data_IF_649966808936
#
_entry.id   IF_649966808936
#
_cell.length_a   1.000
_cell.length_b   1.000
_cell.length_c   1.000
_cell.angle_alpha   90.00
_cell.angle_beta   90.00
_cell.angle_gamma   90.00
#
_symmetry.space_group_name_H-M   'P 1'
#
loop_
_entity.id
_entity.type
_entity.pdbx_description
1 polymer ?
#
# COMPACT_ATOMS: atom_id res chain seq x y z
N UNK A 1 -5.75 16.37 17.62
CA UNK A 1 -4.80 16.11 16.51
C UNK A 1 -5.10 14.95 15.81
N UNK A 2 -5.37 13.70 16.00
CA UNK A 2 -6.04 12.36 15.37
C UNK A 2 -7.57 13.05 14.19
N UNK A 3 -8.46 14.13 15.20
CA UNK A 3 -9.47 14.51 13.79
C UNK A 3 -8.70 15.30 12.81
N UNK A 4 -7.56 16.05 12.86
CA UNK A 4 -6.90 16.61 11.74
C UNK A 4 -6.11 15.39 10.65
N UNK A 5 -5.49 15.14 11.45
CA UNK A 5 -5.53 13.67 10.45
C UNK A 5 -5.98 12.79 9.85
N UNK A 6 -7.34 12.31 9.85
CA UNK A 6 -8.33 11.66 9.81
C UNK A 6 -9.43 12.61 8.38
N UNK A 7 -9.11 14.31 8.48
CA UNK A 7 -9.68 15.03 7.83
C UNK A 7 -8.32 15.31 6.19
N UNK A 8 -6.86 15.38 7.12
CA UNK A 8 -5.81 14.82 5.98
C UNK A 8 -5.87 13.80 4.94
N UNK A 9 -5.77 12.39 5.77
CA UNK A 9 -6.35 11.20 4.85
C UNK A 9 -7.23 11.28 3.59
N UNK A 10 -8.67 11.47 4.39
CA UNK A 10 -10.03 11.95 3.44
C UNK A 10 -9.12 12.80 2.33
N UNK A 11 -8.87 13.82 2.32
CA UNK A 11 -8.50 14.63 1.62
C UNK A 11 -7.48 14.33 0.23
N UNK A 12 -6.69 12.90 1.19
CA UNK A 12 -5.43 12.64 0.49
C UNK A 12 -6.44 11.61 -0.93
N UNK A 13 -7.31 10.42 0.10
CA UNK A 13 -7.38 9.46 -0.73
C UNK A 13 -8.69 9.81 -1.90
N UNK A 14 -9.16 11.15 -1.53
CA UNK A 14 -10.59 11.84 -2.30
C UNK A 14 -9.32 12.28 -3.88
N UNK A 15 -8.21 12.76 -3.20
CA UNK A 15 -7.22 13.29 -4.81
C UNK A 15 -7.27 11.82 -5.52
N UNK A 16 -6.54 10.62 -4.42
CA UNK A 16 -6.30 9.41 -5.86
C UNK A 16 -7.74 8.93 -6.44
N UNK A 17 -9.06 8.85 -5.94
CA UNK A 17 -10.50 8.32 -6.28
C UNK A 17 -10.00 9.20 -7.60
N UNK A 18 -10.00 10.56 -7.31
CA UNK A 18 -10.73 11.82 -8.11
C UNK A 18 -9.77 11.83 -9.77
N UNK A 19 -8.65 11.34 -9.43
CA UNK A 19 -7.73 11.94 -10.45
C UNK A 19 -7.00 10.49 -10.55
N UNK A 20 -7.21 9.26 -10.35
CA UNK A 20 -6.68 7.80 -10.60
C UNK A 20 -7.19 7.22 -10.40
N UNK A 21 -8.87 7.04 -10.17
CA UNK A 21 -9.58 6.16 -10.11
C UNK A 21 -9.55 4.98 -9.06
N UNK A 22 -8.92 5.34 -8.12
CA UNK A 22 -9.39 4.44 -7.01
C UNK A 22 -10.32 4.11 -6.56
N UNK A 23 -11.21 3.21 -5.98
CA UNK A 23 -12.30 2.35 -5.85
C UNK A 23 -12.18 1.54 -4.42
N UNK A 24 -13.29 1.65 -3.34
CA UNK A 24 -13.77 0.81 -2.35
C UNK A 24 -13.90 -0.48 -3.20
N UNK A 25 -13.47 -1.97 -2.55
CA UNK A 25 -12.52 -1.77 -1.48
C UNK A 25 -11.10 -1.31 -1.89
N UNK A 26 -10.33 -1.02 -1.37
CA UNK A 26 -8.94 -0.56 -1.64
C UNK A 26 -7.95 -1.99 -1.50
N UNK A 27 -7.39 -2.11 -2.45
CA UNK A 27 -6.75 -3.12 -2.51
C UNK A 27 -5.42 -2.72 -2.33
N UNK A 28 -4.86 -3.57 -0.64
CA UNK A 28 -3.79 -3.16 -0.32
C UNK A 28 -3.04 -4.01 -0.08
N UNK A 29 -1.56 -3.73 -0.86
CA UNK A 29 -0.44 -5.01 -0.45
C UNK A 29 0.19 -4.66 0.21
N UNK A 30 0.37 -6.10 1.32
CA UNK A 30 1.22 -6.20 2.03
C UNK A 30 2.59 -6.69 2.28
N UNK A 31 3.61 -6.60 2.89
CA UNK A 31 4.78 -7.48 2.51
C UNK A 31 4.70 -7.91 4.32
N UNK A 32 5.77 -8.89 4.15
CA UNK A 32 6.13 -9.53 5.26
C UNK A 32 6.49 -8.69 6.26
N UNK A 33 7.47 -7.94 6.47
CA UNK A 33 7.79 -6.39 7.47
C UNK A 33 6.56 -5.92 7.94
N UNK A 34 5.97 -5.59 7.36
CA UNK A 34 4.41 -4.91 7.81
C UNK A 34 3.62 -5.58 8.61
N UNK A 35 3.62 -7.09 8.19
CA UNK A 35 2.80 -8.26 9.10
C UNK A 35 3.73 -8.13 10.50
N UNK A 36 4.87 -8.55 10.19
CA UNK A 36 5.85 -8.58 11.53
C UNK A 36 5.78 -7.46 12.41
N UNK A 37 5.98 -6.31 11.76
CA UNK A 37 5.66 -5.28 12.96
C UNK A 37 4.00 -4.76 13.32
N UNK A 38 2.96 -5.37 12.48
CA UNK A 38 1.86 -5.26 13.15
C UNK A 38 1.62 -6.42 14.41
N UNK A 39 2.02 -7.16 14.48
CA UNK A 39 2.37 -8.40 15.21
C UNK A 39 3.14 -7.69 16.89
N UNK A 40 4.81 -7.45 16.47
CA UNK A 40 5.05 -6.92 17.48
C UNK A 40 4.60 -5.97 18.31
N UNK A 41 3.77 -4.78 17.43
CA UNK A 41 3.56 -3.42 18.06
C UNK A 41 1.94 -3.49 18.52
N UNK A 42 1.62 -5.01 18.11
CA UNK A 42 0.04 -5.22 18.76
C UNK A 42 -0.81 -4.41 17.83
N UNK A 43 -0.64 -3.98 16.57
CA UNK A 43 -1.61 -3.07 15.95
C UNK A 43 -2.40 -3.98 15.21
N UNK A 44 -4.11 -3.88 15.22
CA UNK A 44 -4.88 -4.42 14.11
C UNK A 44 -4.50 -4.31 13.09
N UNK A 45 -4.06 -4.30 11.75
CA UNK A 45 -3.33 -4.27 10.64
C UNK A 45 -4.91 -3.54 9.61
N UNK A 46 -5.96 -4.63 10.01
CA UNK A 46 -7.32 -4.21 8.41
C UNK A 46 -7.45 -2.65 9.58
N UNK A 47 -7.99 -2.93 10.13
CA UNK A 47 -8.85 -1.93 10.98
C UNK A 47 -7.90 -0.23 11.18
N UNK A 48 -6.41 -0.55 11.08
CA UNK A 48 -5.67 0.81 11.05
C UNK A 48 -5.84 1.02 9.53
N UNK A 49 -5.57 0.10 8.55
CA UNK A 49 -5.85 0.80 7.29
C UNK A 49 -6.80 1.30 6.96
N UNK A 50 -8.57 0.61 7.31
CA UNK A 50 -9.50 1.79 6.82
C UNK A 50 -9.20 2.53 8.15
N UNK A 51 -8.85 2.95 9.22
CA UNK A 51 -8.61 4.25 9.87
C UNK A 51 -7.64 5.04 8.75
N UNK A 52 -6.72 4.51 8.36
CA UNK A 52 -5.89 5.68 7.31
C UNK A 52 -6.24 6.05 5.62
N UNK A 53 -6.70 5.03 5.38
CA UNK A 53 -7.40 4.97 4.02
C UNK A 53 -9.12 5.69 4.13
N UNK A 54 -9.26 5.73 5.23
CA UNK A 54 -10.94 6.24 5.36
C UNK A 54 -12.07 5.74 4.02
N UNK A 55 -12.08 4.32 4.27
CA UNK A 55 -12.99 3.01 3.48
C UNK A 55 -12.30 1.68 3.54
N UNK A 56 -13.44 0.91 3.33
CA UNK A 56 -13.16 -0.66 2.69
C UNK A 56 -12.14 -0.95 2.34
N UNK A 57 -11.33 -1.82 2.93
CA UNK A 57 -9.78 -2.42 2.41
C UNK A 57 -9.83 -3.89 2.05
N UNK A 58 -9.27 -4.36 1.24
CA UNK A 58 -8.89 -5.89 0.86
C UNK A 58 -7.35 -5.79 1.25
N UNK A 59 -7.06 -6.07 1.56
CA UNK A 59 -5.45 -6.78 1.95
C UNK A 59 -5.11 -7.93 1.35
N UNK A 60 -3.72 -7.85 0.55
CA UNK A 60 -3.53 -8.82 0.31
C UNK A 60 -1.94 -8.96 0.07
N UNK A 61 -1.51 -10.24 -0.06
CA UNK A 61 -0.07 -10.73 -0.08
C UNK A 61 0.54 -11.40 -0.99
N UNK A 62 1.29 -11.18 -1.75
CA UNK A 62 1.80 -12.05 -2.78
C UNK A 62 2.69 -13.08 -2.22
N UNK A 63 2.85 -14.67 -3.27
CA UNK A 63 3.36 -15.64 -2.48
C UNK A 63 4.92 -15.13 -2.12
N UNK A 64 5.27 -14.31 -3.27
CA UNK A 64 6.89 -13.71 -2.67
C UNK A 64 7.08 -13.08 -1.38
N UNK A 65 5.92 -12.77 -0.77
CA UNK A 65 6.02 -12.00 0.49
C UNK A 65 5.48 -12.91 1.80
N UNK A 66 4.90 -13.60 1.33
CA UNK A 66 4.44 -14.42 2.27
C UNK A 66 5.95 -15.55 2.26
N UNK A 67 6.57 -15.95 1.80
CA UNK A 67 7.63 -17.10 1.58
C UNK A 67 8.71 -16.67 2.66
N UNK A 68 8.81 -15.06 2.16
CA UNK A 68 9.90 -14.72 3.75
C UNK A 68 9.25 -14.43 5.01
N UNK A 69 7.98 -15.08 5.26
CA UNK A 69 7.68 -15.11 6.33
C UNK A 69 7.74 -16.48 7.02
N UNK A 70 7.42 -17.64 5.58
CA UNK A 70 7.70 -19.22 6.21
C UNK A 70 9.34 -19.34 6.35
N UNK A 71 10.48 -18.32 6.00
CA UNK A 71 11.76 -18.66 6.02
C UNK A 71 11.89 -18.28 7.38
N UNK A 72 11.69 -17.30 8.21
CA UNK A 72 11.92 -16.84 9.60
C UNK A 72 11.50 -17.45 10.87
N UNK A 73 10.96 -18.64 10.05
CA UNK A 73 10.93 -19.72 11.21
C UNK A 73 9.70 -19.24 12.55
N UNK A 74 9.49 -20.46 13.49
CA UNK A 74 8.30 -19.88 14.06
C UNK A 74 8.12 -19.11 15.47
N UNK A 75 9.17 -18.44 14.90
CA UNK A 75 9.30 -17.00 15.91
C UNK A 75 7.96 -15.90 14.99
N UNK A 76 7.49 -16.14 14.20
CA UNK A 76 7.18 -15.49 13.75
C UNK A 76 5.45 -16.09 12.88
N UNK A 77 5.32 -17.12 13.11
CA UNK A 77 3.69 -17.84 13.37
C UNK A 77 2.68 -16.75 13.64
N UNK A 78 2.63 -15.70 14.59
CA UNK A 78 1.71 -14.69 14.33
C UNK A 78 1.48 -14.06 12.92
N UNK A 79 2.82 -13.65 12.62
CA UNK A 79 2.31 -12.60 11.76
C UNK A 79 1.82 -13.79 10.22
N UNK A 80 2.28 -15.25 10.04
CA UNK A 80 2.10 -15.91 9.10
C UNK A 80 0.82 -16.20 9.23
N UNK A 81 0.05 -15.89 10.30
CA UNK A 81 -1.40 -16.52 10.51
C UNK A 81 -2.15 -15.38 10.24
N UNK A 82 -1.85 -14.34 10.77
CA UNK A 82 -2.20 -12.85 9.97
C UNK A 82 -2.13 -12.87 8.24
N UNK A 83 -1.28 -12.80 8.06
CA UNK A 83 -1.08 -12.78 6.35
C UNK A 83 -1.68 -14.04 5.46
N UNK A 84 -1.96 -14.94 5.97
CA UNK A 84 -2.76 -16.00 5.69
C UNK A 84 -4.54 -15.91 5.83
N UNK A 85 -4.41 -14.71 6.54
CA UNK A 85 -6.16 -14.00 6.11
C UNK A 85 -6.44 -13.16 5.08
N UNK A 86 -5.50 -13.01 4.54
CA UNK A 86 -5.44 -12.06 3.47
C UNK A 86 -5.22 -12.58 2.44
N UNK A 87 -6.17 -11.95 0.87
CA UNK A 87 -6.32 -12.77 -0.36
C UNK A 87 -4.87 -12.72 -0.76
N UNK A 88 -4.86 -13.57 -1.49
CA UNK A 88 -3.49 -14.11 -2.51
C UNK A 88 -2.95 -13.16 -3.63
N UNK A 89 -2.40 -12.36 -4.14
CA UNK A 89 -2.03 -12.22 -5.00
C UNK A 89 -0.99 -12.52 -5.65
N UNK A 90 -1.72 -13.41 -7.20
CA UNK A 90 -0.59 -13.70 -7.81
C UNK A 90 0.32 -13.22 -8.64
N UNK A 91 1.71 -13.14 -8.31
CA UNK A 91 2.81 -12.44 -8.74
C UNK A 91 3.78 -12.80 -10.00
N UNK A 92 3.26 -14.18 -10.37
CA UNK A 92 4.01 -14.70 -11.22
C UNK A 92 4.87 -15.08 -11.76
N UNK A 93 5.97 -14.79 -10.24
CA UNK A 93 7.49 -15.52 -10.42
C UNK A 93 7.51 -16.92 -10.20
N UNK A 94 8.47 -17.74 -11.29
CA UNK A 94 8.35 -18.81 -11.46
C UNK A 94 9.44 -19.40 -9.63
N UNK A 95 9.99 -18.41 -8.72
CA UNK A 95 10.65 -19.22 -8.10
C UNK A 95 9.64 -17.61 -7.02
N UNK A 96 10.37 -17.94 -5.16
CA UNK A 96 9.96 -16.86 -4.85
C UNK A 96 11.24 -15.82 -4.62
N UNK A 97 11.17 -14.57 -4.94
CA UNK A 97 12.08 -13.74 -4.91
C UNK A 97 11.78 -12.67 -3.90
N UNK A 98 12.86 -11.91 -3.60
CA UNK A 98 13.00 -10.59 -2.71
C UNK A 98 11.67 -9.96 -2.79
N UNK A 99 10.33 -9.79 -1.71
CA UNK A 99 9.66 -8.83 -1.49
C UNK A 99 9.17 -7.41 -2.15
N UNK A 100 10.39 -6.77 -1.80
CA UNK A 100 10.57 -5.92 -2.36
C UNK A 100 10.75 -5.94 -4.00
N UNK A 101 11.51 -6.87 -4.62
CA UNK A 101 11.63 -6.56 -5.98
C UNK A 101 9.72 -6.99 -6.62
N UNK A 102 9.59 -7.95 -5.81
CA UNK A 102 8.41 -8.82 -6.22
C UNK A 102 7.23 -7.40 -6.08
N UNK A 103 7.11 -6.47 -5.08
CA UNK A 103 5.96 -5.67 -5.25
C UNK A 103 6.26 -4.59 -5.83
N UNK A 104 7.23 -4.31 -6.40
CA UNK A 104 8.05 -3.40 -7.44
C UNK A 104 6.96 -3.57 -8.95
N UNK A 105 7.47 -4.85 -9.31
CA UNK A 105 7.02 -5.79 -10.10
C UNK A 105 5.32 -5.76 -10.48
N UNK A 106 5.17 -6.24 -9.70
CA UNK A 106 3.28 -6.22 -9.12
C UNK A 106 3.01 -4.80 -9.37
N UNK A 107 3.34 -3.91 -8.76
CA UNK A 107 2.57 -2.37 -9.15
C UNK A 107 3.10 -1.87 -10.49
N UNK A 108 4.32 -2.49 -11.12
CA UNK A 108 4.58 -1.50 -12.28
C UNK A 108 4.94 0.03 -12.56
N UNK A 109 5.20 0.58 -13.80
CA UNK A 109 5.63 1.62 -13.57
C UNK A 109 4.08 2.74 -13.71
N UNK A 110 3.24 2.41 -13.25
CA UNK A 110 2.16 2.92 -13.61
C UNK A 110 1.06 2.82 -12.79
N UNK A 111 1.25 2.19 -11.94
CA UNK A 111 0.32 1.12 -10.92
C UNK A 111 -0.98 1.00 -11.62
N UNK A 112 -0.92 -0.15 -13.06
CA UNK A 112 -2.23 0.34 -13.49
C UNK A 112 -3.73 -0.09 -12.65
N UNK A 113 -3.21 -0.89 -11.85
CA UNK A 113 -4.31 -1.99 -10.81
C UNK A 113 -4.79 -1.38 -9.96
N UNK A 114 -4.03 0.00 -9.39
CA UNK A 114 -4.00 0.64 -8.40
C UNK A 114 -4.13 0.10 -7.13
N UNK A 115 -3.11 -0.31 -6.87
CA UNK A 115 -2.56 -0.86 -5.21
C UNK A 115 -2.58 -0.02 -4.18
N UNK A 116 -2.77 0.42 -3.15
CA UNK A 116 -1.77 0.68 -2.08
C UNK A 116 -0.93 0.22 -1.79
N UNK A 117 0.08 0.38 -1.68
CA UNK A 117 1.12 -0.57 -0.31
C UNK A 117 1.12 0.02 0.61
N UNK A 118 1.39 -1.32 1.74
CA UNK A 118 1.45 -1.41 2.96
C UNK A 118 2.80 -1.98 3.25
N UNK A 119 3.98 -1.40 4.09
CA UNK A 119 4.98 -1.81 4.00
C UNK A 119 5.98 -0.84 5.10
N UNK A 120 7.29 -2.08 5.56
CA UNK A 120 8.05 -1.11 6.45
C UNK A 120 9.45 -1.19 5.69
N UNK A 121 9.52 -1.40 4.50
CA UNK A 121 11.08 -1.58 3.45
C UNK A 121 10.85 0.08 3.49
N UNK A 122 11.63 0.79 3.71
CA UNK A 122 12.03 2.44 3.32
C UNK A 122 13.00 2.48 2.17
N UNK A 123 13.40 1.50 1.49
CA UNK A 123 14.27 1.44 0.32
C UNK A 123 13.13 0.74 -0.98
N UNK A 124 11.70 0.11 -0.68
CA UNK A 124 10.87 0.07 -1.06
C UNK A 124 10.36 1.12 -1.58
N UNK A 125 9.84 1.88 -0.72
CA UNK A 125 9.01 3.01 -0.38
C UNK A 125 9.43 4.30 -1.20
N UNK A 126 10.63 4.61 -1.00
CA UNK A 126 11.31 5.44 -1.62
C UNK A 126 11.63 5.20 -3.10
N UNK A 127 11.59 3.75 -3.94
CA UNK A 127 11.48 3.28 -4.90
C UNK A 127 10.09 3.40 -5.57
N UNK A 128 9.03 3.21 -4.89
CA UNK A 128 7.71 3.30 -5.35
C UNK A 128 6.81 5.01 -5.30
N UNK A 129 7.55 6.07 -4.97
CA UNK A 129 7.35 7.09 -4.92
C UNK A 129 7.40 7.79 -6.05
N UNK A 130 8.41 6.96 -6.57
CA UNK A 130 9.12 7.68 -8.12
C UNK A 130 7.69 7.27 -9.18
N UNK A 131 7.44 6.26 -9.28
CA UNK A 131 5.57 5.72 -8.98
C UNK A 131 4.29 6.67 -8.83
N UNK A 132 3.83 7.16 -9.90
CA UNK A 132 2.54 8.23 -9.78
C UNK A 132 1.50 7.08 -9.65
N UNK A 133 0.67 8.10 -8.67
CA UNK A 133 -0.35 6.93 -8.08
C UNK A 133 -0.53 6.03 -7.12
N UNK A 134 0.70 5.85 -6.70
CA UNK A 134 0.87 4.91 -5.75
C UNK A 134 0.89 5.23 -4.10
N UNK A 135 -0.46 5.04 -3.19
CA UNK A 135 -0.42 5.71 -1.99
C UNK A 135 0.63 4.44 -1.02
N UNK A 136 0.87 4.66 -0.01
CA UNK A 136 1.92 4.21 0.61
C UNK A 136 1.60 4.55 2.22
N UNK A 137 1.45 3.32 2.74
CA UNK A 137 1.11 2.80 4.25
C UNK A 137 2.56 2.33 5.29
N UNK A 138 2.47 2.99 6.47
CA UNK A 138 3.20 2.09 7.04
C UNK A 138 3.36 2.26 8.52
N UNK A 139 3.85 1.65 9.49
CA UNK A 139 3.56 1.97 10.93
C UNK A 139 4.95 2.45 11.53
N UNK A 140 4.73 3.46 12.38
CA UNK A 140 5.92 4.30 12.91
C UNK A 140 5.41 3.78 14.61
N UNK A 141 6.37 3.45 15.58
CA UNK A 141 5.92 3.53 16.93
C UNK A 141 4.43 3.04 17.08
N UNK A 142 3.70 2.04 17.14
CA UNK A 142 2.26 1.67 17.18
C UNK A 142 1.26 2.84 16.26
N UNK A 143 1.99 3.83 15.49
CA UNK A 143 0.98 4.29 15.07
C UNK A 143 0.71 4.18 13.09
N UNK A 144 -0.41 3.79 12.68
CA UNK A 144 0.00 3.77 11.15
C UNK A 144 -0.27 4.71 10.40
N UNK A 145 0.60 5.07 9.82
CA UNK A 145 0.95 6.17 8.56
C UNK A 145 0.36 6.18 7.08
N UNK A 146 -0.45 6.80 6.63
CA UNK A 146 -0.85 7.04 4.72
C UNK A 146 0.53 7.98 4.49
N UNK A 147 1.42 8.09 3.69
CA UNK A 147 2.41 9.00 3.45
C UNK A 147 1.56 10.37 2.91
N UNK A 148 2.17 11.45 2.64
CA UNK A 148 1.91 12.36 1.54
C UNK A 148 2.52 12.08 0.05
N UNK A 149 1.52 12.71 -0.67
CA UNK A 149 1.50 12.39 -2.25
C UNK A 149 3.19 12.36 -2.77
N UNK A 150 3.81 11.37 -3.67
CA UNK A 150 4.65 11.95 -3.87
C UNK A 150 4.87 13.19 -4.79
N UNK A 151 5.39 13.44 -5.47
CA UNK A 151 6.07 14.28 -6.56
C UNK A 151 5.61 14.22 -8.05
N UNK A 152 5.78 12.83 -8.27
CA UNK A 152 5.31 12.26 -8.98
C UNK A 152 4.31 11.94 -9.63
N UNK A 153 3.10 11.72 -8.58
CA UNK A 153 2.04 12.04 -8.17
C UNK A 153 1.30 13.13 -8.58
N UNK A 154 1.74 14.38 -7.91
CA UNK A 154 1.31 15.50 -7.68
C UNK A 154 1.56 15.75 -9.24
N UNK A 155 2.64 15.81 -10.18
CA UNK A 155 2.81 15.81 -11.75
C UNK A 155 2.13 15.40 -12.37
N UNK A 156 1.22 14.05 -12.33
CA UNK A 156 0.54 13.55 -12.88
C UNK A 156 -0.90 13.83 -12.94
N UNK A 157 -1.21 14.17 -11.85
CA UNK A 157 -2.56 14.63 -11.35
C UNK A 157 -2.20 16.47 -12.26
N UNK A 158 -1.48 16.95 -11.81
CA UNK A 158 -1.65 18.10 -13.26
C UNK A 158 -2.00 17.92 -14.11
N UNK A 159 -1.14 17.44 -15.01
CA UNK A 159 -1.11 16.73 -16.51
C UNK A 159 -2.36 16.17 -16.79
N UNK A 160 -3.24 15.02 -15.64
CA UNK A 160 -4.67 15.04 -15.84
C UNK A 160 -5.71 15.99 -16.13
N UNK A 161 -5.46 17.21 -14.89
CA UNK A 161 -6.39 17.98 -15.04
C UNK A 161 -6.11 18.43 -16.34
N UNK A 162 -5.48 19.31 -16.69
CA UNK A 162 -5.19 20.10 -18.15
C UNK A 162 -5.44 19.30 -19.19
N UNK A 163 -5.03 18.17 -19.52
CA UNK A 163 -6.01 17.16 -20.44
C UNK A 163 -7.31 17.14 -20.61
N UNK A 164 -8.33 16.64 -19.17
CA UNK A 164 -9.60 16.91 -19.21
C UNK A 164 -9.98 18.60 -19.34
N UNK A 165 -9.07 19.38 -18.83
CA UNK A 165 -9.83 20.99 -19.43
C UNK A 165 -10.13 21.41 -21.08
N UNK A 166 -9.08 20.75 -21.81
CA UNK A 166 -9.14 20.76 -23.28
C UNK A 166 -10.30 20.36 -24.16
N UNK A 167 -10.82 19.03 -23.40
CA UNK A 167 -12.41 18.71 -24.11
C UNK A 167 -13.25 19.04 -23.56
N UNK A 168 -13.49 19.84 -22.93
CA UNK A 168 -14.54 21.44 -22.18
C UNK A 168 -14.56 22.41 -22.54
N UNK A 169 -13.75 22.64 -23.46
CA UNK A 169 -13.75 23.82 -24.67
C UNK A 169 -13.94 23.71 -26.06
#
# INVERSE_FOLDING_TARGET
MRQKRAKQYRKLMALYSMSFGFRQPYQVLVDSMICSEAISSKVDLVKRLEDVLQGNVKPMITQCCIEELYLQGSALQPAVDLAKSFERRKCNHREAIQGDECLSSVVGETNKHRYVIASQSNPLRQKLRLIPAVPLVHINRSVTVLEPPSDATLKQKERVRNSTSFYKA
#
